data_IF_256592763497
#
_entry.id   IF_256592763497
#
_cell.length_a   1.000
_cell.length_b   1.000
_cell.length_c   1.000
_cell.angle_alpha   90.00
_cell.angle_beta   90.00
_cell.angle_gamma   90.00
#
_symmetry.space_group_name_H-M   'P 1'
#
loop_
_entity.id
_entity.type
_entity.pdbx_description
1 polymer ?
#
# COMPACT_ATOMS: atom_id res chain seq x y z
N UNK A 1 -23.21 29.93 11.56
CA UNK A 1 -23.14 28.69 10.79
C UNK A 1 -21.69 28.31 11.48
N UNK A 2 -21.19 26.82 11.75
CA UNK A 2 -20.06 26.15 13.09
C UNK A 2 -18.93 26.72 12.64
N UNK A 3 -18.26 26.90 13.82
CA UNK A 3 -16.68 27.11 14.01
C UNK A 3 -15.59 26.79 13.78
N UNK A 4 -14.37 26.94 13.39
CA UNK A 4 -13.38 26.50 13.79
C UNK A 4 -13.00 25.77 14.78
N UNK A 5 -12.27 24.75 15.11
CA UNK A 5 -10.74 24.90 15.19
C UNK A 5 -10.48 23.45 16.08
N UNK A 6 -8.92 23.37 16.13
CA UNK A 6 -8.15 22.23 16.04
C UNK A 6 -7.64 21.76 17.67
N UNK A 7 -7.97 20.68 17.58
CA UNK A 7 -6.74 20.39 18.65
C UNK A 7 -6.03 20.50 19.76
N UNK A 8 -6.67 20.41 20.66
CA UNK A 8 -5.87 20.48 22.30
C UNK A 8 -6.18 19.11 23.13
N UNK A 9 -4.74 18.70 23.36
CA UNK A 9 -4.48 17.53 24.61
C UNK A 9 -4.40 17.97 25.84
N UNK A 10 -5.09 17.58 26.73
CA UNK A 10 -5.61 17.81 28.26
C UNK A 10 -5.08 16.72 29.14
N UNK A 11 -4.02 16.16 30.01
CA UNK A 11 -3.30 16.02 30.67
C UNK A 11 -4.05 16.34 32.00
N UNK A 12 -4.88 15.66 33.00
CA UNK A 12 -4.72 16.53 34.72
C UNK A 12 -4.27 14.78 35.50
N UNK A 13 -3.56 15.22 36.21
CA UNK A 13 -2.86 14.28 37.05
C UNK A 13 -3.86 14.19 38.60
N UNK A 14 -3.40 13.17 39.43
CA UNK A 14 -3.64 12.83 40.78
C UNK A 14 -3.95 13.71 41.85
N UNK A 15 -5.21 13.49 42.85
CA UNK A 15 -4.55 13.02 44.17
C UNK A 15 -4.79 11.98 45.06
N UNK A 16 -3.66 11.85 45.72
CA UNK A 16 -3.68 10.80 46.81
C UNK A 16 -4.49 11.55 47.77
N UNK A 17 -5.26 10.29 48.41
CA UNK A 17 -6.20 10.58 49.47
C UNK A 17 -5.83 9.16 50.74
N UNK A 18 -5.13 8.77 51.46
CA UNK A 18 -5.00 7.55 52.04
C UNK A 18 -6.21 7.29 53.44
N UNK A 19 -6.44 5.96 53.44
CA UNK A 19 -7.29 5.42 54.10
C UNK A 19 -7.43 5.62 55.59
N UNK A 20 -8.35 5.40 56.60
CA UNK A 20 -8.57 4.03 56.91
C UNK A 20 -10.05 3.92 57.01
N UNK A 21 -10.78 2.87 56.45
CA UNK A 21 -10.20 1.44 57.71
C UNK A 21 -11.50 0.52 57.99
N UNK A 22 -11.21 -0.87 56.86
CA UNK A 22 -11.80 -1.94 57.66
C UNK A 22 -12.87 -2.57 57.90
N UNK A 23 -14.20 -3.03 57.57
CA UNK A 23 -14.83 -4.34 58.21
C UNK A 23 -16.04 -4.86 57.22
N UNK A 24 -16.31 -5.35 56.83
CA UNK A 24 -17.20 -6.87 56.67
C UNK A 24 -18.30 -6.68 56.92
N UNK A 25 -19.39 -7.56 56.07
CA UNK A 25 -20.64 -8.41 56.52
C UNK A 25 -21.31 -7.66 55.25
N UNK A 26 -22.11 -9.31 54.68
CA UNK A 26 -23.39 -9.19 53.74
C UNK A 26 -24.46 -8.09 53.98
N UNK A 27 -25.24 -7.86 52.94
CA UNK A 27 -25.82 -8.60 51.87
C UNK A 27 -26.18 -8.34 50.81
N UNK A 28 -25.49 -8.76 49.85
CA UNK A 28 -26.32 -8.28 48.43
C UNK A 28 -27.14 -9.77 48.01
N UNK A 29 -28.10 -9.52 48.39
CA UNK A 29 -29.08 -10.14 47.96
C UNK A 29 -29.15 -10.79 46.85
N UNK A 30 -28.55 -12.40 46.53
CA UNK A 30 -28.60 -12.75 44.85
C UNK A 30 -29.63 -13.06 44.98
N UNK A 31 -31.16 -12.79 44.54
CA UNK A 31 -32.03 -14.02 44.13
C UNK A 31 -31.65 -14.86 43.03
N UNK A 32 -31.01 -15.80 43.12
CA UNK A 32 -30.73 -17.33 42.13
C UNK A 32 -32.47 -17.36 41.71
N UNK A 33 -32.62 -16.85 40.72
CA UNK A 33 -33.49 -17.46 40.06
C UNK A 33 -33.09 -18.92 39.25
N UNK A 34 -32.74 -20.47 39.76
CA UNK A 34 -32.47 -21.37 39.11
C UNK A 34 -33.63 -21.59 37.79
N UNK A 35 -32.94 -21.33 37.17
CA UNK A 35 -33.19 -21.98 35.58
C UNK A 35 -33.01 -21.71 33.90
N UNK A 36 -31.56 -22.33 33.83
CA UNK A 36 -31.31 -22.73 32.37
C UNK A 36 -29.82 -22.80 32.11
N UNK A 37 -29.09 -24.10 32.59
CA UNK A 37 -27.92 -24.51 31.76
C UNK A 37 -28.25 -24.19 30.34
N UNK A 38 -27.90 -22.36 30.06
CA UNK A 38 -28.62 -22.40 27.94
C UNK A 38 -27.41 -20.89 27.96
N UNK A 39 -26.94 -20.38 28.79
CA UNK A 39 -26.64 -18.87 28.69
C UNK A 39 -24.75 -19.23 28.95
N UNK A 40 -24.57 -20.25 29.02
CA UNK A 40 -22.97 -20.55 28.74
C UNK A 40 -22.53 -20.79 27.84
N UNK A 41 -23.45 -21.87 26.88
CA UNK A 41 -23.70 -22.21 25.63
C UNK A 41 -23.71 -21.09 24.69
N UNK A 42 -24.80 -20.06 25.00
CA UNK A 42 -24.90 -19.12 24.30
C UNK A 42 -23.75 -18.23 24.26
N UNK A 43 -23.24 -17.90 25.23
CA UNK A 43 -21.57 -16.76 25.59
C UNK A 43 -20.52 -17.76 24.52
N UNK A 44 -20.57 -18.97 24.59
CA UNK A 44 -19.43 -19.68 23.96
C UNK A 44 -19.98 -19.09 22.14
N UNK A 45 -20.82 -19.61 22.40
CA UNK A 45 -21.53 -19.61 20.68
C UNK A 45 -21.50 -18.11 20.22
N UNK A 46 -21.66 -17.15 21.17
CA UNK A 46 -21.92 -15.60 20.66
C UNK A 46 -19.99 -15.12 20.43
N UNK A 47 -19.18 -15.26 20.83
CA UNK A 47 -17.44 -15.54 20.99
C UNK A 47 -17.21 -16.24 19.61
N UNK A 48 -17.63 -17.78 19.07
CA UNK A 48 -17.65 -17.97 18.22
C UNK A 48 -18.13 -17.65 17.29
N UNK A 49 -19.35 -17.06 16.93
CA UNK A 49 -20.16 -16.24 16.37
C UNK A 49 -19.28 -14.82 15.80
N UNK A 50 -18.96 -14.41 16.65
CA UNK A 50 -18.10 -12.86 16.51
C UNK A 50 -16.30 -13.08 16.09
N UNK A 51 -15.79 -14.41 16.55
CA UNK A 51 -14.86 -14.90 15.60
C UNK A 51 -15.45 -15.41 14.06
N UNK A 52 -16.46 -15.94 13.98
CA UNK A 52 -16.72 -16.24 12.12
C UNK A 52 -17.34 -15.04 11.14
N UNK A 53 -17.33 -14.27 11.86
CA UNK A 53 -17.75 -13.06 11.06
C UNK A 53 -16.57 -12.12 10.99
N UNK A 54 -15.83 -12.23 11.91
CA UNK A 54 -13.97 -11.14 11.85
C UNK A 54 -13.44 -12.59 10.61
N UNK A 55 -13.86 -13.35 10.97
CA UNK A 55 -13.13 -14.45 9.71
C UNK A 55 -13.79 -13.98 7.95
N UNK A 56 -15.27 -13.97 8.02
CA UNK A 56 -15.71 -14.13 6.36
C UNK A 56 -15.35 -12.87 6.46
N UNK A 57 -15.65 -11.30 7.21
CA UNK A 57 -14.99 -10.47 6.74
C UNK A 57 -13.34 -10.05 6.44
N UNK A 58 -12.88 -10.97 7.18
CA UNK A 58 -10.91 -11.32 6.37
C UNK A 58 -10.67 -11.53 5.19
N UNK A 59 -12.07 -12.56 4.87
CA UNK A 59 -12.02 -13.65 3.70
C UNK A 59 -12.35 -12.64 2.82
N UNK A 60 -13.68 -11.62 3.12
CA UNK A 60 -14.02 -10.93 2.06
C UNK A 60 -12.98 -9.99 1.55
N UNK A 61 -12.25 -9.20 2.63
CA UNK A 61 -11.39 -8.50 2.41
C UNK A 61 -10.13 -8.86 1.11
N UNK A 62 -9.53 -10.23 1.59
CA UNK A 62 -8.98 -10.79 1.10
C UNK A 62 -8.99 -10.69 -0.47
N UNK A 63 -10.47 -11.27 -0.58
CA UNK A 63 -10.82 -11.47 -2.01
C UNK A 63 -11.06 -10.28 -2.47
N UNK A 64 -11.33 -9.10 -1.79
CA UNK A 64 -11.90 -7.54 -2.63
C UNK A 64 -10.19 -6.95 -2.73
N UNK A 65 -9.23 -7.09 -2.04
CA UNK A 65 -8.14 -6.78 -2.26
C UNK A 65 -7.27 -7.75 -3.63
N UNK A 66 -7.80 -9.08 -3.78
CA UNK A 66 -6.98 -9.47 -4.95
C UNK A 66 -7.70 -9.52 -6.12
N UNK A 67 -9.13 -8.95 -5.89
CA UNK A 67 -9.77 -8.68 -7.06
C UNK A 67 -8.93 -7.14 -8.00
N UNK A 68 -9.16 -5.86 -6.71
CA UNK A 68 -8.84 -4.84 -6.80
C UNK A 68 -7.05 -5.08 -7.70
N UNK A 69 -6.21 -5.95 -6.88
CA UNK A 69 -4.85 -6.08 -7.63
C UNK A 69 -5.34 -7.19 -8.76
N UNK A 70 -6.49 -7.36 -9.03
CA UNK A 70 -6.25 -8.21 -10.73
C UNK A 70 -7.11 -6.91 -11.43
N UNK A 71 -7.61 -5.93 -11.27
CA UNK A 71 -8.39 -4.75 -11.51
C UNK A 71 -6.97 -3.83 -12.38
N UNK A 72 -6.27 -3.95 -11.26
CA UNK A 72 -5.07 -2.98 -11.65
C UNK A 72 -3.56 -3.78 -12.87
N UNK A 73 -4.15 -5.13 -12.77
CA UNK A 73 -3.08 -5.87 -13.87
C UNK A 73 -3.36 -6.14 -15.12
N UNK A 74 -5.13 -5.78 -15.27
CA UNK A 74 -5.77 -5.99 -16.38
C UNK A 74 -5.84 -4.37 -17.13
N UNK A 75 -5.72 -3.21 -16.12
CA UNK A 75 -5.62 -2.00 -16.68
C UNK A 75 -3.74 -2.26 -17.63
N UNK A 76 -3.39 -2.55 -16.58
CA UNK A 76 -1.78 -2.80 -17.12
C UNK A 76 -1.73 -3.15 -18.59
N UNK A 77 -2.07 -4.42 -18.99
CA UNK A 77 -2.32 -5.39 -19.98
C UNK A 77 -2.70 -4.44 -21.02
N UNK A 78 -3.80 -3.28 -20.74
CA UNK A 78 -4.64 -2.90 -21.69
C UNK A 78 -3.41 -1.70 -22.27
N UNK A 79 -2.50 -0.99 -21.03
CA UNK A 79 -1.11 -0.49 -21.71
C UNK A 79 -0.16 -1.13 -22.47
N UNK A 80 0.15 -2.40 -22.10
CA UNK A 80 0.71 -3.20 -22.51
C UNK A 80 1.02 -3.79 -23.50
N UNK A 81 -0.73 -3.77 -24.04
CA UNK A 81 -0.97 -3.70 -25.51
C UNK A 81 -0.69 -3.16 -26.32
N UNK A 82 -1.27 -1.53 -26.37
CA UNK A 82 -0.70 -0.26 -26.62
C UNK A 82 0.59 -0.50 -27.01
N UNK A 83 1.35 -0.52 -26.56
CA UNK A 83 3.02 -0.51 -26.25
C UNK A 83 3.62 0.84 -25.69
N UNK A 84 2.76 1.14 -24.66
CA UNK A 84 2.50 2.30 -23.42
C UNK A 84 3.48 1.46 -21.98
N UNK A 85 4.33 0.84 -22.33
CA UNK A 85 5.23 0.25 -21.27
C UNK A 85 5.30 0.67 -20.51
N UNK A 86 5.74 1.86 -20.00
CA UNK A 86 5.93 2.81 -19.11
C UNK A 86 4.67 2.95 -17.97
N UNK A 87 3.65 3.23 -18.10
CA UNK A 87 2.14 3.25 -17.64
C UNK A 87 1.54 1.74 -17.91
N UNK A 88 2.11 0.77 -18.41
CA UNK A 88 2.04 -1.03 -17.75
C UNK A 88 2.36 -1.02 -16.62
N UNK A 89 3.93 -0.80 -16.61
CA UNK A 89 4.58 -1.26 -15.73
C UNK A 89 3.91 -0.37 -13.93
N UNK A 90 3.65 0.95 -14.24
CA UNK A 90 2.75 1.23 -13.15
C UNK A 90 1.88 0.80 -13.18
N UNK A 91 0.97 0.30 -13.65
CA UNK A 91 -0.27 -0.74 -12.81
C UNK A 91 0.04 -1.55 -12.35
N UNK A 92 1.13 -2.40 -13.05
CA UNK A 92 1.38 -3.63 -11.66
C UNK A 92 1.97 -3.29 -10.57
N UNK A 93 3.08 -1.96 -10.77
CA UNK A 93 3.60 -1.95 -9.31
C UNK A 93 2.13 -1.41 -8.39
N UNK A 94 0.69 -0.93 -9.20
CA UNK A 94 -0.17 -0.65 -8.01
C UNK A 94 -0.84 -2.14 -8.17
N UNK A 95 -0.87 -3.02 -8.92
CA UNK A 95 -1.67 -4.38 -8.33
C UNK A 95 -0.80 -4.97 -7.40
N UNK A 96 1.09 -5.25 -7.36
CA UNK A 96 1.73 -5.40 -5.90
C UNK A 96 1.28 -4.60 -4.96
N UNK A 97 0.97 -3.47 -4.98
CA UNK A 97 0.95 -2.75 -3.46
C UNK A 97 -0.49 -2.88 -2.97
N UNK A 98 -1.29 -3.59 -4.05
CA UNK A 98 -2.56 -4.23 -3.32
C UNK A 98 -2.93 -5.39 -2.84
N UNK A 99 -2.34 -6.36 -3.28
CA UNK A 99 -1.47 -7.87 -2.58
C UNK A 99 -0.16 -7.81 -3.33
N UNK A 100 1.04 -7.11 -2.63
CA UNK A 100 1.91 -8.52 -2.40
C UNK A 100 2.54 -9.74 -2.62
N UNK A 101 1.57 -10.32 -2.78
CA UNK A 101 1.83 -11.82 -3.05
C UNK A 101 0.80 -12.57 -4.39
N UNK A 102 0.32 -11.43 -5.30
CA UNK A 102 -0.17 -11.84 -6.56
C UNK A 102 0.76 -12.09 -7.69
N UNK A 103 1.10 -13.79 -7.98
CA UNK A 103 1.98 -13.74 -8.48
C UNK A 103 2.07 -13.16 -10.33
N UNK A 104 1.04 -13.13 -10.79
CA UNK A 104 0.35 -12.26 -12.24
C UNK A 104 1.25 -10.93 -11.85
N UNK A 105 0.60 -10.31 -11.28
CA UNK A 105 1.36 -8.66 -11.29
C UNK A 105 2.68 -9.14 -11.28
N UNK A 106 3.64 -9.35 -10.16
CA UNK A 106 4.95 -9.71 -10.41
C UNK A 106 5.49 -10.46 -11.43
N UNK A 107 4.78 -11.47 -12.10
CA UNK A 107 5.38 -12.07 -13.46
C UNK A 107 5.49 -10.99 -14.83
N UNK A 108 4.13 -10.11 -14.58
CA UNK A 108 3.95 -9.22 -15.86
C UNK A 108 4.34 -7.36 -15.09
N UNK A 109 4.97 -7.32 -14.13
CA UNK A 109 6.32 -6.22 -13.94
C UNK A 109 7.40 -6.58 -14.47
N UNK A 110 7.55 -7.89 -14.02
CA UNK A 110 8.58 -8.43 -14.55
C UNK A 110 9.06 -8.19 -16.05
N UNK A 111 8.64 -8.72 -16.59
CA UNK A 111 8.10 -8.91 -18.23
C UNK A 111 8.06 -7.51 -18.67
N UNK A 112 7.67 -6.58 -17.85
CA UNK A 112 7.27 -4.88 -18.67
C UNK A 112 8.70 -4.34 -18.63
N UNK A 113 9.05 -4.54 -17.39
CA UNK A 113 10.90 -3.98 -16.89
C UNK A 113 12.08 -4.51 -18.29
N UNK A 114 11.42 -5.88 -18.33
CA UNK A 114 12.73 -6.44 -19.41
C UNK A 114 12.64 -5.54 -20.61
N UNK A 115 11.14 -5.84 -20.93
CA UNK A 115 10.99 -5.24 -22.23
C UNK A 115 11.49 -3.64 -22.58
N UNK A 116 11.40 -2.97 -21.62
CA UNK A 116 11.41 -1.32 -21.33
C UNK A 116 13.20 -1.84 -21.68
N UNK A 117 13.87 -2.38 -20.63
CA UNK A 117 15.02 -2.50 -20.50
C UNK A 117 15.59 -2.34 -21.65
N UNK A 118 15.05 -4.07 -22.62
CA UNK A 118 15.34 -4.26 -23.88
C UNK A 118 15.35 -3.01 -25.30
N UNK A 119 14.33 -2.40 -25.32
CA UNK A 119 13.93 -1.34 -26.23
C UNK A 119 14.79 -0.47 -25.82
N UNK A 120 15.65 0.23 -25.21
CA UNK A 120 16.09 1.29 -24.41
C UNK A 120 17.69 1.15 -25.08
N UNK A 121 17.63 2.07 -26.03
CA UNK A 121 19.17 2.37 -26.71
C UNK A 121 19.84 2.04 -25.86
N UNK A 122 20.83 2.02 -26.30
CA UNK A 122 22.88 1.90 -25.69
C UNK A 122 22.90 3.00 -25.42
N UNK A 123 22.67 4.23 -26.15
CA UNK A 123 22.55 5.27 -25.71
C UNK A 123 22.25 6.13 -24.72
N UNK A 124 21.34 5.92 -24.00
CA UNK A 124 20.43 6.21 -23.12
C UNK A 124 20.67 5.24 -22.06
N UNK A 125 21.18 4.12 -22.28
CA UNK A 125 21.53 3.62 -21.15
C UNK A 125 22.92 4.15 -20.40
N UNK A 126 23.96 4.25 -21.30
CA UNK A 126 25.09 4.58 -20.87
C UNK A 126 24.99 6.12 -20.06
N UNK A 127 24.15 6.98 -20.81
CA UNK A 127 23.59 8.40 -19.94
C UNK A 127 23.12 8.40 -18.85
N UNK A 128 22.05 7.15 -18.36
CA UNK A 128 21.25 6.85 -17.16
C UNK A 128 22.65 6.49 -15.97
N UNK A 129 23.72 5.62 -16.93
CA UNK A 129 24.83 5.37 -15.58
C UNK A 129 25.89 6.22 -15.35
N UNK A 130 26.09 7.28 -16.64
CA UNK A 130 26.92 8.21 -16.52
C UNK A 130 26.53 9.71 -15.32
N UNK A 131 25.29 9.54 -15.42
CA UNK A 131 24.04 10.44 -14.48
C UNK A 131 24.78 9.67 -13.10
N UNK A 132 24.29 8.27 -13.02
CA UNK A 132 24.55 8.17 -11.67
C UNK A 132 25.84 7.63 -10.51
N UNK A 133 26.72 8.07 -11.60
CA UNK A 133 28.02 8.27 -11.25
C UNK A 133 28.78 9.23 -11.02
N UNK A 134 27.18 10.44 -11.29
CA UNK A 134 27.63 11.93 -11.43
C UNK A 134 28.55 12.42 -12.34
N UNK A 135 29.10 11.97 -13.64
CA UNK A 135 29.30 12.18 -14.69
C UNK A 135 28.57 12.88 -15.42
N UNK A 136 27.51 14.15 -14.62
CA UNK A 136 26.53 14.87 -15.88
C UNK A 136 27.12 14.75 -17.36
N UNK A 137 28.02 15.82 -17.76
CA UNK A 137 28.80 15.96 -19.14
C UNK A 137 28.52 15.00 -19.91
N UNK A 138 29.18 13.89 -19.46
CA UNK A 138 28.83 12.40 -20.39
C UNK A 138 27.71 12.06 -20.35
N UNK A 139 26.57 11.96 -19.29
CA UNK A 139 25.22 11.58 -19.74
C UNK A 139 24.66 12.52 -20.37
N UNK A 140 24.83 14.24 -20.57
CA UNK A 140 23.71 15.07 -21.52
C UNK A 140 24.77 14.77 -22.85
N UNK A 141 26.22 14.21 -23.39
CA UNK A 141 26.42 13.75 -24.78
C UNK A 141 26.02 12.54 -25.21
N UNK A 142 25.69 12.08 -24.23
CA UNK A 142 25.02 10.36 -24.41
C UNK A 142 23.47 10.65 -24.99
N UNK A 143 22.82 11.35 -24.02
CA UNK A 143 21.62 11.85 -24.64
C UNK A 143 20.94 12.88 -25.62
N UNK A 144 22.07 13.45 -26.22
CA UNK A 144 21.93 14.17 -27.29
C UNK A 144 22.47 13.24 -28.13
N UNK A 145 23.07 12.25 -28.27
CA UNK A 145 23.55 11.68 -29.25
C UNK A 145 22.12 10.50 -29.41
N UNK A 146 21.27 10.27 -28.53
CA UNK A 146 19.89 9.07 -28.17
C UNK A 146 18.68 10.09 -28.91
N UNK A 147 19.14 11.28 -28.56
CA UNK A 147 18.06 12.48 -29.14
C UNK A 147 17.76 12.34 -31.03
N UNK A 148 19.31 12.43 -31.17
CA UNK A 148 19.36 12.27 -32.57
C UNK A 148 19.55 11.53 -33.64
N UNK A 149 19.51 10.34 -32.33
CA UNK A 149 19.09 8.88 -33.69
C UNK A 149 17.57 8.41 -33.28
N UNK A 150 16.85 8.81 -32.15
CA UNK A 150 15.75 8.65 -32.11
C UNK A 150 14.89 10.37 -31.17
N UNK A 151 14.39 11.18 -32.59
CA UNK A 151 14.58 12.42 -31.87
C UNK A 151 13.08 12.10 -30.81
N UNK A 152 12.05 11.08 -31.41
CA UNK A 152 10.91 10.72 -30.15
C UNK A 152 10.92 10.03 -28.86
N UNK A 153 12.30 10.09 -28.75
CA UNK A 153 12.39 9.70 -27.16
C UNK A 153 12.22 10.96 -26.03
N UNK A 154 11.08 10.83 -25.30
CA UNK A 154 10.86 11.61 -24.52
C UNK A 154 11.19 11.37 -23.25
N UNK A 155 11.67 10.57 -23.13
CA UNK A 155 12.02 9.92 -21.66
C UNK A 155 14.12 10.15 -21.59
N UNK A 156 14.56 10.49 -22.65
CA UNK A 156 15.60 11.10 -22.73
C UNK A 156 15.64 12.66 -22.63
N UNK A 157 14.69 13.47 -24.16
CA UNK A 157 14.19 14.46 -23.37
C UNK A 157 14.31 14.67 -22.52
N UNK A 158 12.79 14.66 -21.62
CA UNK A 158 13.11 15.33 -20.34
C UNK A 158 14.16 15.05 -19.40
N UNK A 159 14.79 13.73 -19.36
CA UNK A 159 16.40 13.54 -18.45
C UNK A 159 17.57 14.57 -18.89
N UNK A 160 17.50 15.09 -19.98
CA UNK A 160 18.06 15.96 -20.21
C UNK A 160 18.22 17.42 -19.68
N UNK A 161 16.55 17.69 -20.10
CA UNK A 161 16.12 18.76 -19.01
C UNK A 161 16.28 19.08 -17.20
N UNK A 162 16.28 17.69 -16.81
CA UNK A 162 16.35 17.35 -15.50
C UNK A 162 17.85 18.02 -15.43
N UNK A 163 19.03 17.16 -16.28
CA UNK A 163 19.96 17.52 -15.47
C UNK A 163 20.37 18.86 -16.04
N UNK A 164 19.99 19.25 -16.76
CA UNK A 164 20.43 20.74 -17.30
C UNK A 164 20.01 21.82 -16.34
N UNK A 165 18.87 21.63 -15.72
CA UNK A 165 18.39 22.18 -14.68
C UNK A 165 18.99 21.93 -13.33
N UNK A 166 19.73 21.65 -12.91
CA UNK A 166 20.30 21.13 -11.67
C UNK A 166 21.36 21.84 -11.85
#
# INVERSE_FOLDING_TARGET
MKARHSFYIFIAAAIMGLVPGVAAGGDTNVIIHQGQTGDADKIYKLDDFDYELQQRERESMKQWNIQESMGAVRTGDVYFDKGEIGEAIYFYQIAIKIDPNNPVAHEKYIHAKKIMKQSTSPHYSRAIEYYGKGMKKKAIDELVLELKENPGNEEARMKLNEIESE
#
